data_IF_511942917980
#
_entry.id   IF_511942917980
#
_cell.length_a   1.000
_cell.length_b   1.000
_cell.length_c   1.000
_cell.angle_alpha   90.00
_cell.angle_beta   90.00
_cell.angle_gamma   90.00
#
_symmetry.space_group_name_H-M   'P 1'
#
loop_
_entity.id
_entity.type
_entity.pdbx_description
1 polymer ?
#
# COMPACT_ATOMS: atom_id res chain seq x y z
N UNK A 1 18.68 -8.96 -21.73
CA UNK A 1 17.23 -9.06 -21.96
C UNK A 1 16.75 -7.62 -22.33
N UNK A 2 16.02 -7.23 -23.19
CA UNK A 2 15.03 -6.37 -23.46
C UNK A 2 14.50 -5.63 -22.29
N UNK A 3 14.86 -4.19 -21.45
CA UNK A 3 13.91 -3.98 -20.39
C UNK A 3 12.45 -3.66 -20.17
N UNK A 4 12.17 -4.12 -19.46
CA UNK A 4 10.78 -3.94 -19.33
C UNK A 4 10.35 -2.60 -18.51
N UNK A 5 10.33 -1.18 -18.80
CA UNK A 5 9.69 -0.29 -18.23
C UNK A 5 8.73 -0.66 -17.45
N UNK A 6 8.55 0.07 -15.74
CA UNK A 6 7.91 -0.35 -15.13
C UNK A 6 7.18 1.00 -14.55
N UNK A 7 6.06 1.14 -14.36
CA UNK A 7 5.09 2.61 -13.84
C UNK A 7 5.81 2.84 -12.51
N UNK A 8 6.18 3.92 -12.59
CA UNK A 8 6.96 4.49 -11.24
C UNK A 8 5.69 4.28 -9.91
N UNK A 9 4.47 4.50 -10.14
CA UNK A 9 3.05 4.48 -9.32
C UNK A 9 3.24 3.20 -8.81
N UNK A 10 2.83 1.86 -9.70
CA UNK A 10 2.01 0.72 -9.03
C UNK A 10 3.52 -0.24 -9.59
N UNK A 11 4.48 -0.23 -9.92
CA UNK A 11 5.17 -1.18 -10.46
C UNK A 11 4.49 -2.10 -11.68
N UNK A 12 3.41 -1.80 -12.30
CA UNK A 12 3.37 -3.11 -13.44
C UNK A 12 4.20 -2.65 -14.44
N UNK A 13 4.25 -3.62 -15.81
CA UNK A 13 5.07 -4.00 -16.99
C UNK A 13 4.09 -2.45 -17.30
N UNK A 14 5.19 -1.48 -17.97
CA UNK A 14 4.27 -0.51 -18.84
C UNK A 14 4.21 -1.37 -20.44
N UNK A 15 2.82 -0.84 -21.16
CA UNK A 15 2.89 -1.38 -22.90
C UNK A 15 1.74 0.27 -23.22
N UNK A 16 2.02 -0.16 -24.64
CA UNK A 16 1.17 1.22 -25.26
C UNK A 16 0.33 0.64 -26.49
N UNK A 17 0.24 -0.86 -26.54
CA UNK A 17 -0.45 -1.63 -27.11
C UNK A 17 -2.08 -1.83 -27.08
N UNK A 18 -2.79 -1.65 -25.74
CA UNK A 18 -3.96 -1.75 -25.72
C UNK A 18 -4.30 -1.00 -24.49
N UNK A 19 -5.24 0.34 -24.49
CA UNK A 19 -5.53 1.24 -23.49
C UNK A 19 -6.29 0.28 -22.62
N UNK A 20 -7.04 -0.62 -22.92
CA UNK A 20 -7.76 -1.13 -21.69
C UNK A 20 -6.99 -2.03 -20.61
N UNK A 21 -5.49 -2.26 -20.85
CA UNK A 21 -4.92 -3.41 -20.22
C UNK A 21 -3.88 -2.36 -19.27
N UNK A 22 -3.58 -3.29 -18.05
CA UNK A 22 -2.66 -2.63 -16.92
C UNK A 22 -1.50 -2.36 -17.99
N UNK A 23 -0.81 -1.32 -16.83
CA UNK A 23 0.32 -0.59 -17.68
C UNK A 23 0.09 0.28 -19.16
N UNK A 24 -1.23 0.55 -19.44
CA UNK A 24 -1.02 1.41 -20.54
C UNK A 24 -0.02 2.77 -20.55
N UNK A 25 0.57 3.42 -21.63
CA UNK A 25 0.78 4.47 -21.49
C UNK A 25 0.73 4.95 -23.04
N UNK A 26 0.18 6.32 -23.22
CA UNK A 26 0.00 6.20 -25.02
C UNK A 26 1.66 6.40 -25.59
N UNK A 27 1.43 5.88 -27.21
CA UNK A 27 2.70 5.81 -27.95
C UNK A 27 3.94 6.90 -27.25
N UNK A 28 3.74 7.87 -27.40
CA UNK A 28 4.29 9.40 -27.22
C UNK A 28 4.84 9.28 -26.31
N UNK A 29 4.47 9.04 -25.07
CA UNK A 29 4.70 9.26 -23.50
C UNK A 29 5.83 8.27 -23.26
N UNK A 30 5.65 6.93 -23.89
CA UNK A 30 6.28 6.02 -23.89
C UNK A 30 7.76 6.20 -23.98
N UNK A 31 7.76 6.54 -25.44
CA UNK A 31 9.21 6.75 -25.69
C UNK A 31 9.99 8.08 -25.42
N UNK A 32 9.19 9.48 -24.80
CA UNK A 32 9.66 10.59 -23.94
C UNK A 32 9.87 10.39 -22.90
N UNK A 33 9.72 9.51 -21.96
CA UNK A 33 10.03 9.83 -20.19
C UNK A 33 10.61 8.41 -20.23
N UNK A 34 11.87 8.46 -19.33
CA UNK A 34 12.35 7.31 -18.71
C UNK A 34 11.85 6.57 -17.82
N UNK A 35 10.58 7.44 -17.03
CA UNK A 35 9.79 6.65 -16.13
C UNK A 35 8.67 7.33 -16.38
N UNK A 36 7.51 6.59 -16.97
CA UNK A 36 6.34 7.15 -17.09
C UNK A 36 5.21 6.48 -16.30
N UNK A 37 4.42 7.47 -15.99
CA UNK A 37 3.11 6.25 -15.26
C UNK A 37 1.97 6.39 -16.02
N UNK A 38 2.05 4.83 -15.60
CA UNK A 38 0.79 4.03 -16.28
C UNK A 38 -0.88 4.71 -16.35
N UNK A 39 -1.50 5.15 -17.70
CA UNK A 39 -2.83 5.96 -17.20
C UNK A 39 -3.60 5.87 -15.83
N UNK A 40 -3.68 4.67 -15.80
CA UNK A 40 -4.17 4.93 -14.55
C UNK A 40 -3.42 5.37 -12.88
N UNK A 41 -2.18 5.54 -12.83
CA UNK A 41 -1.73 6.52 -11.91
C UNK A 41 -1.63 7.25 -12.08
N UNK A 42 -1.21 8.33 -13.36
CA UNK A 42 -1.43 9.37 -13.72
C UNK A 42 -2.80 9.89 -13.43
N UNK A 43 -3.62 9.43 -13.99
CA UNK A 43 -5.19 9.66 -14.04
C UNK A 43 -5.50 9.85 -11.69
N UNK A 44 -5.24 8.96 -11.21
CA UNK A 44 -4.91 9.09 -9.26
C UNK A 44 -4.20 10.19 -8.95
N UNK A 45 -2.93 10.39 -9.47
CA UNK A 45 -2.28 11.27 -9.24
C UNK A 45 -2.74 12.42 -9.13
N UNK A 46 -3.32 13.05 -10.90
CA UNK A 46 -3.73 14.89 -11.06
C UNK A 46 -5.34 14.53 -10.75
N UNK A 47 -6.02 13.54 -10.98
CA UNK A 47 -7.32 13.67 -11.17
C UNK A 47 -8.15 13.22 -9.76
N UNK A 48 -7.86 12.66 -8.95
CA UNK A 48 -8.37 11.78 -7.91
C UNK A 48 -9.26 10.51 -8.17
N UNK A 49 -9.53 10.33 -9.90
CA UNK A 49 -10.07 9.54 -10.70
C UNK A 49 -10.36 7.87 -10.22
N UNK A 50 -11.06 7.25 -9.27
CA UNK A 50 -11.36 6.08 -9.21
C UNK A 50 -10.96 5.28 -10.75
N UNK A 51 -10.50 4.96 -11.27
CA UNK A 51 -10.37 3.85 -12.38
C UNK A 51 -10.50 2.63 -12.20
N UNK A 52 -11.45 2.25 -12.58
CA UNK A 52 -12.26 0.61 -12.06
C UNK A 52 -11.69 -0.56 -12.72
N UNK A 53 -10.75 -0.41 -13.69
CA UNK A 53 -10.48 -1.33 -14.53
C UNK A 53 -9.14 -2.04 -14.36
N UNK A 54 -9.43 -2.31 -12.86
CA UNK A 54 -8.44 -3.40 -12.09
C UNK A 54 -8.65 -4.29 -11.38
N UNK A 55 -9.72 -4.82 -11.31
CA UNK A 55 -10.49 -6.08 -11.12
C UNK A 55 -10.34 -7.01 -11.35
N UNK A 56 -10.14 -6.77 -13.28
CA UNK A 56 -10.18 -8.50 -13.53
C UNK A 56 -8.84 -9.19 -13.29
N UNK A 57 -7.98 -9.03 -13.02
CA UNK A 57 -6.19 -9.62 -13.02
C UNK A 57 -6.05 -9.44 -11.57
N UNK A 58 -6.29 -9.21 -10.50
CA UNK A 58 -5.71 -9.85 -9.20
C UNK A 58 -6.78 -9.87 -8.31
N UNK A 59 -7.04 -11.21 -8.57
CA UNK A 59 -8.26 -11.76 -6.95
C UNK A 59 -7.27 -11.64 -5.87
N UNK A 60 -8.44 -11.47 -4.78
CA UNK A 60 -8.24 -11.36 -3.47
C UNK A 60 -6.98 -12.35 -2.96
N UNK A 61 -7.32 -13.79 -3.51
CA UNK A 61 -6.69 -14.81 -3.29
C UNK A 61 -5.27 -15.24 -3.55
N UNK A 62 -5.03 -14.65 -4.94
CA UNK A 62 -3.69 -14.32 -5.23
C UNK A 62 -2.82 -13.58 -4.75
N UNK A 63 -3.63 -12.82 -4.11
CA UNK A 63 -2.54 -11.59 -3.21
C UNK A 63 -2.13 -12.30 -1.48
N UNK A 64 -3.22 -13.36 -1.33
CA UNK A 64 -3.12 -14.48 -0.25
C UNK A 64 -1.93 -14.78 -0.25
N UNK A 65 -2.38 -16.22 -1.48
CA UNK A 65 -1.15 -16.56 -1.78
C UNK A 65 0.48 -16.11 -1.77
N UNK A 66 0.45 -14.95 -2.67
CA UNK A 66 1.68 -14.33 -2.66
C UNK A 66 2.54 -14.01 -1.26
N UNK A 67 1.38 -13.15 -0.22
CA UNK A 67 2.14 -13.07 0.96
C UNK A 67 1.90 -13.94 2.21
N UNK A 68 1.58 -15.41 1.99
CA UNK A 68 1.85 -16.54 2.42
C UNK A 68 3.42 -16.46 2.35
N UNK A 69 3.94 -16.71 1.05
CA UNK A 69 5.49 -16.80 0.99
C UNK A 69 6.49 -15.73 1.79
N UNK A 70 5.99 -14.95 2.54
CA UNK A 70 6.54 -13.70 2.88
C UNK A 70 6.90 -13.88 4.62
N UNK A 71 7.94 -13.58 4.72
CA UNK A 71 8.45 -13.43 6.44
C UNK A 71 7.67 -12.66 7.16
N UNK A 72 7.43 -11.38 6.62
CA UNK A 72 6.88 -10.39 7.16
C UNK A 72 5.52 -9.57 6.17
N UNK A 73 4.36 -9.76 6.88
CA UNK A 73 3.33 -9.27 6.08
C UNK A 73 2.51 -8.18 6.76
N UNK A 74 2.29 -6.97 6.07
CA UNK A 74 2.08 -5.73 6.45
C UNK A 74 0.67 -5.22 5.90
N UNK A 75 -0.60 -5.04 6.20
CA UNK A 75 -1.69 -4.39 5.61
C UNK A 75 -1.62 -3.07 6.23
N UNK A 76 -1.71 -2.20 5.22
CA UNK A 76 -1.75 -0.87 4.97
C UNK A 76 -3.19 -0.47 4.81
N UNK A 77 -3.60 0.64 6.14
CA UNK A 77 -4.86 1.00 6.44
C UNK A 77 -4.83 2.70 6.69
N UNK A 78 -5.91 3.46 6.30
CA UNK A 78 -5.66 5.00 6.25
C UNK A 78 -6.42 5.36 7.40
N UNK A 79 -6.19 5.69 8.75
CA UNK A 79 -6.65 6.86 9.26
C UNK A 79 -7.77 7.62 8.67
N UNK A 80 -7.78 8.30 8.08
CA UNK A 80 -8.86 8.98 7.57
C UNK A 80 -10.09 8.31 6.94
N UNK A 81 -9.69 7.13 6.95
CA UNK A 81 -10.92 6.06 5.54
C UNK A 81 -10.92 5.14 6.27
N UNK A 82 -10.53 4.96 7.63
CA UNK A 82 -10.65 3.67 8.07
C UNK A 82 -11.49 2.19 7.51
N UNK A 83 -12.96 2.99 7.32
CA UNK A 83 -14.38 2.17 6.67
C UNK A 83 -14.00 1.74 5.22
N UNK A 84 -13.11 2.44 4.65
CA UNK A 84 -13.03 2.07 3.47
C UNK A 84 -12.03 1.19 3.09
N UNK A 85 -10.98 1.27 4.42
CA UNK A 85 -9.42 0.78 3.89
C UNK A 85 -9.18 -0.50 5.01
N UNK A 86 -10.07 -0.79 6.10
CA UNK A 86 -10.19 -1.78 6.59
C UNK A 86 -11.19 -2.30 7.01
N UNK A 87 -11.08 -3.58 6.39
CA UNK A 87 -11.71 -4.62 6.00
C UNK A 87 -11.45 -5.91 6.74
N UNK A 88 -12.65 -6.16 8.01
CA UNK A 88 -11.99 -7.29 8.27
C UNK A 88 -12.05 -8.59 8.37
N UNK A 89 -12.89 -8.71 7.42
CA UNK A 89 -13.55 -9.93 6.10
C UNK A 89 -12.59 -10.11 5.33
N UNK A 90 -11.29 -9.45 4.92
CA UNK A 90 -10.19 -9.56 4.45
C UNK A 90 -8.81 -9.77 4.95
N UNK A 91 -8.90 -9.08 6.33
CA UNK A 91 -7.84 -9.17 7.28
C UNK A 91 -7.77 -10.66 8.00
N UNK A 92 -8.93 -11.35 8.04
CA UNK A 92 -9.22 -12.74 8.55
C UNK A 92 -8.84 -13.90 7.30
N UNK A 93 -8.58 -13.54 6.06
CA UNK A 93 -7.75 -13.91 5.21
C UNK A 93 -6.85 -14.08 5.06
N UNK A 94 -5.77 -12.95 5.53
CA UNK A 94 -4.45 -13.16 5.64
C UNK A 94 -3.94 -13.80 7.00
N UNK A 95 -2.45 -14.04 6.49
CA UNK A 95 -1.51 -14.65 7.12
C UNK A 95 -1.79 -14.11 8.70
N UNK A 96 -1.67 -15.03 9.62
CA UNK A 96 -2.26 -14.61 10.90
C UNK A 96 -0.94 -13.74 11.66
N UNK A 97 0.43 -13.62 11.12
CA UNK A 97 1.46 -12.63 11.49
C UNK A 97 0.79 -11.37 10.78
N UNK A 98 0.29 -11.23 10.25
CA UNK A 98 0.03 -9.62 9.52
C UNK A 98 -0.04 -8.53 10.56
N UNK A 99 0.64 -7.85 10.40
CA UNK A 99 0.78 -6.71 10.93
C UNK A 99 -0.40 -5.58 10.65
N UNK A 100 -1.00 -4.13 10.98
CA UNK A 100 -1.95 -3.67 10.63
C UNK A 100 -1.00 -2.37 10.80
N UNK A 101 -0.28 -1.55 9.78
CA UNK A 101 -0.28 -0.14 9.64
C UNK A 101 -1.33 0.71 9.46
N UNK A 102 -1.28 1.39 10.17
CA UNK A 102 -2.31 2.55 10.93
C UNK A 102 -1.59 4.01 10.16
N UNK A 103 -1.59 4.39 8.79
CA UNK A 103 -1.05 5.30 7.99
C UNK A 103 -2.10 6.22 8.15
N UNK A 104 -1.05 7.44 7.45
CA UNK A 104 -1.34 8.82 8.04
C UNK A 104 -1.99 9.66 9.45
N UNK A 105 -0.92 8.95 10.42
CA UNK A 105 -1.15 9.16 11.98
C UNK A 105 -1.13 10.85 12.00
N UNK A 106 -0.14 11.45 11.40
CA UNK A 106 -0.05 12.70 11.25
C UNK A 106 -1.22 13.71 10.99
N UNK A 107 -2.24 12.96 10.48
CA UNK A 107 -4.01 13.93 10.14
C UNK A 107 -4.48 14.10 11.31
N UNK A 108 -4.22 13.08 12.43
CA UNK A 108 -4.86 12.89 13.31
C UNK A 108 -4.88 13.84 14.61
N UNK A 109 -5.74 14.28 15.68
CA UNK A 109 -5.45 16.08 16.38
C UNK A 109 -4.48 15.00 17.23
N UNK A 110 -3.74 16.40 17.62
CA UNK A 110 -2.58 15.73 18.18
C UNK A 110 -3.08 15.58 19.48
N UNK A 111 -4.24 15.97 20.14
CA UNK A 111 -4.46 15.31 21.44
C UNK A 111 -4.88 14.12 21.48
N UNK A 112 -4.91 13.01 20.52
CA UNK A 112 -5.00 11.56 20.09
C UNK A 112 -3.02 10.86 20.23
N UNK A 113 -3.01 9.88 21.52
CA UNK A 113 -2.19 9.16 21.30
C UNK A 113 -2.55 8.32 20.25
N UNK A 114 -0.73 7.26 20.25
CA UNK A 114 -1.00 6.21 19.45
C UNK A 114 -2.04 5.20 20.25
N UNK A 115 -2.01 4.86 21.39
CA UNK A 115 -2.48 4.28 22.16
C UNK A 115 -3.70 4.77 22.20
N UNK A 116 -4.13 5.60 22.10
CA UNK A 116 -5.32 5.84 22.38
C UNK A 116 -6.61 5.10 20.81
N UNK A 117 -5.59 5.15 19.84
CA UNK A 117 -5.87 5.17 18.55
C UNK A 117 -6.16 3.70 18.27
N UNK A 118 -4.94 2.88 18.64
CA UNK A 118 -4.89 1.79 18.41
C UNK A 118 -6.16 1.03 19.51
N UNK A 119 -5.95 1.32 20.67
CA UNK A 119 -7.19 1.13 21.83
C UNK A 119 -8.24 0.77 21.21
N UNK A 120 -8.41 2.33 20.23
CA UNK A 120 -10.21 2.82 19.40
C UNK A 120 -10.41 1.65 18.26
N UNK A 121 -9.67 1.72 17.54
CA UNK A 121 -9.39 0.73 16.70
C UNK A 121 -9.58 -0.57 16.94
N UNK A 122 -8.45 -1.29 17.68
CA UNK A 122 -8.55 -2.64 18.16
C UNK A 122 -10.17 -2.94 18.75
N UNK A 123 -10.70 -2.12 19.28
CA UNK A 123 -12.63 -2.09 19.90
C UNK A 123 -13.23 -2.15 19.23
N UNK A 124 -12.97 -1.25 17.86
CA UNK A 124 -14.35 -1.05 17.18
C UNK A 124 -14.37 -1.96 16.19
N UNK A 125 -12.86 -2.44 15.11
CA UNK A 125 -12.85 -3.64 14.53
C UNK A 125 -12.36 -5.04 15.08
N UNK A 126 -12.74 -5.35 16.10
CA UNK A 126 -12.63 -6.81 16.85
C UNK A 126 -10.94 -7.63 16.74
N UNK A 127 -10.06 -6.74 16.84
CA UNK A 127 -8.45 -6.70 16.41
C UNK A 127 -7.96 -6.66 17.64
N UNK A 128 -6.86 -7.35 17.76
CA UNK A 128 -5.72 -7.69 18.74
C UNK A 128 -4.79 -6.20 18.42
N UNK A 129 -4.60 -5.28 19.21
CA UNK A 129 -4.39 -4.12 19.85
C UNK A 129 -2.75 -4.07 19.15
N UNK A 130 -2.32 -5.32 19.62
CA UNK A 130 -0.52 -5.47 19.54
C UNK A 130 0.29 -6.04 18.05
N UNK A 131 -1.41 -6.13 17.27
CA UNK A 131 -0.80 -6.56 15.56
C UNK A 131 -1.30 -4.56 15.08
N UNK A 132 -1.62 -3.67 15.59
CA UNK A 132 -2.07 -2.28 15.46
C UNK A 132 -0.45 -1.35 15.45
N UNK A 133 0.09 -0.86 14.04
CA UNK A 133 0.82 0.03 14.05
C UNK A 133 0.89 1.05 13.46
N UNK A 134 0.45 2.49 14.63
CA UNK A 134 0.84 3.73 13.67
C UNK A 134 1.73 3.99 13.04
N UNK A 135 1.86 4.46 11.86
CA UNK A 135 2.69 4.96 11.16
C UNK A 135 1.75 6.33 10.47
N UNK A 136 3.43 7.22 10.13
CA UNK A 136 3.06 8.25 9.14
C UNK A 136 4.37 8.33 7.79
N UNK A 137 4.02 8.08 6.72
CA UNK A 137 4.70 8.50 5.43
C UNK A 137 5.16 9.88 5.40
N UNK A 138 4.09 10.96 5.91
CA UNK A 138 4.23 12.12 5.38
C UNK A 138 5.51 12.57 6.54
N UNK A 139 5.41 12.52 7.93
CA UNK A 139 6.08 13.37 8.86
C UNK A 139 7.17 12.01 9.63
N UNK A 140 7.17 10.76 8.94
CA UNK A 140 7.92 9.90 9.30
C UNK A 140 7.48 9.16 10.58
N UNK A 141 6.55 9.24 11.04
CA UNK A 141 6.08 9.00 12.57
C UNK A 141 5.96 7.42 12.37
N UNK A 142 7.07 6.73 13.64
CA UNK A 142 6.85 5.18 13.54
C UNK A 142 7.56 4.64 12.13
N UNK A 143 8.30 5.03 11.42
CA UNK A 143 9.08 4.65 9.94
C UNK A 143 9.97 4.00 11.00
N UNK A 144 10.73 4.49 11.97
CA UNK A 144 12.13 4.03 12.84
C UNK A 144 11.41 2.22 13.34
N UNK A 145 10.75 2.47 14.04
CA UNK A 145 10.37 1.10 14.68
C UNK A 145 10.13 0.27 13.88
N UNK A 146 9.27 0.72 12.35
CA UNK A 146 8.40 0.10 11.56
C UNK A 146 10.39 -0.98 10.89
N UNK A 147 11.09 -0.27 10.40
CA UNK A 147 12.32 -0.47 9.56
C UNK A 147 12.94 -1.65 10.77
N UNK A 148 12.91 -1.45 11.82
CA UNK A 148 13.44 -2.53 12.84
C UNK A 148 12.67 -3.92 13.04
N UNK A 149 11.59 -3.91 12.36
CA UNK A 149 10.90 -5.14 12.33
C UNK A 149 10.72 -5.46 11.01
N UNK A 150 10.99 -4.77 9.95
CA UNK A 150 11.05 -5.13 8.70
C UNK A 150 12.27 -5.95 8.26
N UNK A 151 13.62 -5.52 9.00
CA UNK A 151 15.18 -6.31 8.74
C UNK A 151 14.86 -7.39 9.29
N UNK A 152 14.41 -7.87 10.58
CA UNK A 152 14.21 -9.09 10.87
C UNK A 152 13.96 -10.54 10.27
N UNK A 153 12.67 -9.80 9.03
CA UNK A 153 12.12 -10.67 7.96
C UNK A 153 12.67 -10.82 6.45
N UNK A 154 13.36 -11.71 5.98
CA UNK A 154 14.38 -12.17 4.67
C UNK A 154 13.37 -11.79 3.52
N UNK A 155 12.13 -11.33 3.52
CA UNK A 155 11.03 -11.00 2.33
C UNK A 155 9.97 -10.00 3.70
N UNK A 156 9.10 -8.96 2.89
CA UNK A 156 8.12 -8.36 3.16
C UNK A 156 7.46 -8.03 2.55
N UNK A 157 6.04 -8.30 2.58
CA UNK A 157 4.96 -8.08 1.58
C UNK A 157 3.77 -7.27 2.46
N UNK A 158 3.29 -6.47 1.39
CA UNK A 158 2.68 -5.13 1.60
C UNK A 158 1.30 -5.17 1.01
N UNK A 159 0.32 -5.31 1.72
CA UNK A 159 -0.62 -5.24 0.84
C UNK A 159 -1.93 -3.89 1.51
N UNK A 160 -3.27 -3.96 0.63
CA UNK A 160 -4.31 -2.53 1.54
C UNK A 160 -4.83 -2.04 0.23
N UNK A 161 -5.96 -1.14 0.18
CA UNK A 161 -6.84 -0.92 -0.52
C UNK A 161 -5.88 0.53 -1.07
N UNK A 162 -6.43 0.56 -2.48
CA UNK A 162 -5.97 2.05 -3.64
C UNK A 162 -5.69 3.13 -2.22
N UNK A 163 -4.87 4.06 -2.56
CA UNK A 163 -5.02 5.28 -1.29
C UNK A 163 -4.45 5.42 0.04
N UNK A 164 -4.34 4.07 0.40
CA UNK A 164 -3.74 3.52 1.76
C UNK A 164 -2.66 4.66 2.07
N UNK A 165 -1.79 4.63 0.82
CA UNK A 165 -0.61 4.90 1.20
C UNK A 165 0.30 4.27 1.35
N UNK A 166 0.14 2.94 0.67
CA UNK A 166 1.27 1.98 0.53
C UNK A 166 2.40 2.20 -0.05
N UNK A 167 2.64 2.95 -1.66
CA UNK A 167 3.63 3.20 -2.12
C UNK A 167 4.71 4.79 -1.47
N UNK A 168 3.82 5.17 -0.52
CA UNK A 168 4.25 6.54 0.14
C UNK A 168 5.04 5.93 0.86
N UNK A 169 4.61 4.90 2.06
CA UNK A 169 5.35 4.34 2.83
C UNK A 169 6.41 3.54 2.45
N UNK A 170 6.64 2.48 1.49
CA UNK A 170 7.50 2.03 1.10
C UNK A 170 8.62 3.07 0.32
N UNK A 171 8.13 3.73 -0.52
CA UNK A 171 9.13 4.91 -0.53
C UNK A 171 10.38 5.56 0.58
N UNK A 172 9.09 6.20 1.27
CA UNK A 172 10.02 6.90 2.85
C UNK A 172 11.31 5.54 3.36
N UNK A 173 10.57 4.79 3.29
CA UNK A 173 11.39 3.08 4.16
C UNK A 173 12.58 2.74 3.63
N UNK A 174 12.35 3.50 1.99
CA UNK A 174 13.98 3.06 0.97
C UNK A 174 15.05 3.97 0.77
N UNK A 175 14.41 5.25 1.36
CA UNK A 175 15.37 6.70 0.81
C UNK A 175 16.50 6.34 1.91
N UNK A 176 16.52 5.21 2.91
CA UNK A 176 17.29 5.52 4.19
C UNK A 176 18.35 4.45 4.41
N UNK A 177 18.94 3.88 3.18
CA UNK A 177 19.82 2.63 3.99
C UNK A 177 20.43 2.42 4.70
#
# INVERSE_FOLDING_TARGET
>A
MPKTLKCEGCGVALQSQNADMPGYVPPELFEKYEKPLCQRCFRIRHYGSHFQLVSRYFSPEKVVETLEKCGGVFYVADLTDLTGTLNADFLDRLPSRTMILLNKFDLLPRALSAEMVKTRVATSYRLERERLFPVSAMNRYGLPGLKDILVRNNLNGFCGYVNAGKSSLINELLKDP
#
